data_IF_925280862656
#
_entry.id   IF_925280862656
#
_cell.length_a   1.000
_cell.length_b   1.000
_cell.length_c   1.000
_cell.angle_alpha   90.00
_cell.angle_beta   90.00
_cell.angle_gamma   90.00
#
_symmetry.space_group_name_H-M   'P 1'
#
loop_
_entity.id
_entity.type
_entity.pdbx_description
1 polymer ?
#
# COMPACT_ATOMS: atom_id res chain seq x y z
N UNK A 1 13.45 11.89 6.52
CA UNK A 1 13.12 11.36 4.99
C UNK A 1 12.39 9.55 5.13
N UNK A 2 11.49 9.74 4.81
CA UNK A 2 10.62 8.11 5.04
C UNK A 2 11.21 7.62 3.81
N UNK A 3 11.53 6.55 4.20
CA UNK A 3 12.02 5.41 3.25
C UNK A 3 10.44 4.37 2.30
N UNK A 4 10.31 4.79 1.49
CA UNK A 4 9.30 4.21 0.48
C UNK A 4 9.79 3.00 -0.44
N UNK A 5 9.19 1.75 -0.42
CA UNK A 5 9.33 0.74 -0.84
C UNK A 5 8.33 0.48 -1.33
N UNK A 6 8.98 -0.53 -2.71
CA UNK A 6 7.60 -1.00 -3.74
C UNK A 6 6.80 -1.75 -3.10
N UNK A 7 5.43 -1.69 -3.18
CA UNK A 7 5.04 -3.26 -2.87
C UNK A 7 4.96 -4.48 -3.45
N UNK A 8 5.26 -5.59 -2.86
CA UNK A 8 5.39 -6.59 -3.60
C UNK A 8 4.45 -7.75 -2.90
N UNK A 9 4.31 -8.93 -3.79
CA UNK A 9 3.87 -10.44 -3.32
C UNK A 9 4.15 -10.61 -1.80
N UNK A 10 5.05 -10.34 -1.28
CA UNK A 10 6.19 -10.95 0.24
C UNK A 10 5.94 -10.13 1.37
N UNK A 11 4.90 -8.88 1.19
CA UNK A 11 4.66 -7.68 1.55
C UNK A 11 3.53 -8.02 2.38
N UNK A 12 2.48 -9.22 1.74
CA UNK A 12 1.18 -9.41 2.06
C UNK A 12 0.75 -9.55 3.47
N UNK A 13 1.60 -10.21 4.54
CA UNK A 13 1.38 -10.36 5.87
C UNK A 13 1.36 -9.44 6.41
N UNK A 14 2.52 -8.08 6.18
CA UNK A 14 2.85 -6.95 6.65
C UNK A 14 1.70 -5.89 6.87
N UNK A 15 0.75 -5.94 5.36
CA UNK A 15 0.16 -5.00 5.09
C UNK A 15 -1.61 -5.23 5.37
N UNK A 16 -1.48 -6.92 5.34
CA UNK A 16 -2.82 -7.13 5.95
C UNK A 16 -2.54 -6.79 7.44
N UNK A 17 -2.03 -7.27 7.90
CA UNK A 17 -1.64 -6.78 9.27
C UNK A 17 -2.31 -5.79 9.77
N UNK A 18 -2.20 -4.61 9.23
CA UNK A 18 -2.55 -2.98 9.46
C UNK A 18 -3.81 -3.06 9.02
N UNK A 19 -4.22 -3.60 7.70
CA UNK A 19 -5.59 -3.38 7.05
C UNK A 19 -6.55 -3.80 7.54
N UNK A 20 -6.48 -5.13 8.30
CA UNK A 20 -7.37 -6.38 8.62
C UNK A 20 -7.92 -5.97 10.33
N UNK A 21 -6.99 -5.30 10.99
CA UNK A 21 -6.89 -4.63 12.03
C UNK A 21 -7.45 -3.24 12.40
N UNK A 22 -8.32 -2.60 10.91
CA UNK A 22 -8.60 -1.37 10.97
C UNK A 22 -10.14 -1.13 10.86
N UNK A 23 -10.62 -0.14 10.96
CA UNK A 23 -12.11 -0.20 10.52
C UNK A 23 -12.31 0.22 9.27
N UNK A 24 -11.40 0.37 8.25
CA UNK A 24 -11.09 0.51 6.91
C UNK A 24 -12.03 -0.34 6.06
N UNK A 25 -12.61 0.25 5.33
CA UNK A 25 -13.35 -0.78 4.18
C UNK A 25 -13.20 -0.77 2.45
N UNK A 26 -12.60 0.78 2.37
CA UNK A 26 -12.17 1.22 1.29
C UNK A 26 -11.87 -0.14 0.31
N UNK A 27 -12.02 -0.23 -0.84
CA UNK A 27 -11.53 -1.61 -1.28
C UNK A 27 -10.29 -1.33 -2.14
N UNK A 28 -9.53 -0.20 -1.74
CA UNK A 28 -7.93 0.56 -2.18
C UNK A 28 -7.35 -0.26 -1.28
N UNK A 29 -7.85 -0.28 -0.34
CA UNK A 29 -7.22 -1.03 0.78
C UNK A 29 -6.71 -2.62 1.03
N UNK A 30 -7.24 -3.19 -0.04
CA UNK A 30 -7.65 -5.10 -1.06
C UNK A 30 -5.78 -4.85 -0.66
N UNK A 31 -5.30 -5.98 -0.48
CA UNK A 31 -4.06 -6.06 -1.01
C UNK A 31 -3.77 -6.77 -2.57
N UNK A 32 -4.72 -7.12 -2.92
CA UNK A 32 -5.16 -7.56 -4.67
C UNK A 32 -5.07 -6.02 -4.97
N UNK A 33 -5.66 -5.40 -5.12
CA UNK A 33 -5.71 -3.94 -5.45
C UNK A 33 -4.52 -2.88 -5.39
N UNK A 34 -3.84 -3.34 -4.34
CA UNK A 34 -2.60 -2.28 -4.08
C UNK A 34 -1.67 -3.17 -4.77
N UNK A 35 -1.65 -4.18 -4.82
CA UNK A 35 -0.35 -5.29 -6.32
C UNK A 35 -1.05 -4.70 -7.21
N UNK A 36 -2.11 -5.39 -7.93
CA UNK A 36 -2.79 -5.17 -8.98
C UNK A 36 -2.38 -3.91 -10.31
N UNK A 37 -2.93 -2.95 -9.31
CA UNK A 37 -2.91 -1.15 -10.02
C UNK A 37 -1.27 -0.33 -9.60
N UNK A 38 -0.73 -1.48 -9.29
CA UNK A 38 0.75 -0.48 -9.30
C UNK A 38 1.42 -0.20 -10.28
N UNK A 39 0.57 -1.14 -11.80
CA UNK A 39 2.02 -0.83 -13.03
C UNK A 39 1.70 0.46 -13.32
N UNK A 40 -0.24 0.87 -12.71
CA UNK A 40 -0.22 1.97 -13.33
C UNK A 40 -0.23 3.08 -12.43
N UNK A 41 -0.19 3.29 -10.85
CA UNK A 41 -0.04 4.25 -9.94
C UNK A 41 1.23 4.27 -9.02
N UNK A 42 2.65 3.21 -9.57
CA UNK A 42 3.63 2.93 -9.01
C UNK A 42 3.58 3.13 -7.35
N UNK A 43 2.53 2.24 -7.28
CA UNK A 43 2.38 2.08 -5.23
C UNK A 43 3.24 1.92 -4.47
N UNK A 44 4.01 2.59 -3.69
CA UNK A 44 5.18 2.35 -2.61
C UNK A 44 4.41 2.36 -0.68
N UNK A 45 4.96 2.17 -0.35
CA UNK A 45 4.50 2.18 1.08
C UNK A 45 5.64 2.35 2.33
N UNK A 46 4.91 2.71 3.25
CA UNK A 46 6.31 2.70 4.49
C UNK A 46 5.49 2.52 5.67
N UNK A 47 6.01 1.91 6.46
CA UNK A 47 5.62 2.21 8.26
C UNK A 47 6.53 3.56 8.86
N UNK A 48 5.52 4.38 9.50
CA UNK A 48 5.64 5.70 10.12
C UNK A 48 5.13 5.67 11.22
N UNK A 49 5.36 6.29 12.69
CA UNK A 49 4.98 5.63 13.64
C UNK A 49 3.91 5.14 13.60
N UNK A 50 4.04 3.61 13.82
CA UNK A 50 3.51 2.68 13.59
C UNK A 50 2.18 2.70 13.00
N UNK A 51 2.23 3.55 11.87
CA UNK A 51 0.97 3.98 10.57
C UNK A 51 1.73 3.37 9.32
N UNK A 52 0.79 2.39 8.47
CA UNK A 52 0.81 1.95 7.41
C UNK A 52 0.65 2.84 6.14
N UNK A 53 1.78 3.60 5.48
CA UNK A 53 1.18 4.36 4.84
C UNK A 53 1.57 4.05 3.05
N UNK A 54 1.01 4.96 2.59
CA UNK A 54 1.48 4.49 0.53
C UNK A 54 1.26 6.04 0.44
N UNK A 55 2.32 5.78 -1.03
CA UNK A 55 2.34 6.34 -2.07
C UNK A 55 2.42 6.40 -2.99
N UNK A 56 1.16 6.74 -4.19
CA UNK A 56 0.90 6.39 -5.33
C UNK A 56 1.02 7.87 -6.25
N UNK A 57 1.52 7.49 -7.48
CA UNK A 57 1.20 8.72 -8.28
C UNK A 57 0.51 8.55 -9.62
N UNK A 58 -0.75 9.00 -9.70
CA UNK A 58 -1.35 9.05 -11.48
C UNK A 58 -0.39 9.91 -12.22
N UNK A 59 0.49 9.48 -13.07
CA UNK A 59 0.56 10.00 -14.58
C UNK A 59 -0.13 10.25 -15.19
N UNK A 60 -0.61 11.63 -15.22
CA UNK A 60 -1.71 11.86 -16.10
C UNK A 60 -1.09 12.69 -17.61
N UNK A 61 -1.02 11.53 -18.29
CA UNK A 61 -0.22 12.47 -20.06
C UNK A 61 -1.17 13.52 -20.47
#
# INVERSE_FOLDING_TARGET
MIDFKDITLADKDLITSYTMNSSRRNCDLSFSNLCSWRFLYNTKFAIVDNFLVFKFWLKIN
#
